data_IF_918898009159
#
_entry.id   IF_918898009159
#
_cell.length_a   1.000
_cell.length_b   1.000
_cell.length_c   1.000
_cell.angle_alpha   90.00
_cell.angle_beta   90.00
_cell.angle_gamma   90.00
#
_symmetry.space_group_name_H-M   'P 1'
#
loop_
_entity.id
_entity.type
_entity.pdbx_description
1 polymer ?
#
# COMPACT_ATOMS: atom_id res chain seq x y z
N UNK A 1 10.48 -1.97 16.18
CA UNK A 1 10.72 -0.75 15.56
C UNK A 1 10.40 -0.82 14.25
N UNK A 2 9.91 0.33 13.42
CA UNK A 2 10.03 0.83 12.32
C UNK A 2 10.81 1.48 11.62
N UNK A 3 11.89 1.58 10.59
CA UNK A 3 12.26 2.99 9.90
C UNK A 3 11.87 2.68 8.63
N UNK A 4 11.20 3.83 8.20
CA UNK A 4 10.84 4.26 6.70
C UNK A 4 10.84 5.86 6.50
N UNK A 5 10.60 5.84 5.28
CA UNK A 5 10.29 7.38 4.68
C UNK A 5 9.44 7.97 5.01
N UNK A 6 9.35 9.10 4.97
CA UNK A 6 7.75 9.96 5.65
C UNK A 6 6.56 9.67 5.05
N UNK A 7 6.72 9.18 3.49
CA UNK A 7 5.58 8.87 2.50
C UNK A 7 5.04 7.47 2.84
N UNK A 8 5.99 6.70 3.37
CA UNK A 8 5.65 5.29 3.45
C UNK A 8 5.10 5.12 4.89
N UNK A 9 3.77 4.26 5.00
CA UNK A 9 3.10 3.82 6.25
C UNK A 9 3.98 2.21 6.29
N UNK A 10 4.20 1.54 7.45
CA UNK A 10 4.13 0.25 8.13
C UNK A 10 2.42 -0.51 7.22
N UNK A 11 3.70 -1.39 6.10
CA UNK A 11 2.47 -1.91 5.89
C UNK A 11 3.19 -3.67 6.10
N UNK A 12 2.26 -4.44 5.70
CA UNK A 12 2.38 -5.97 6.48
C UNK A 12 4.10 -7.01 5.62
N UNK A 13 4.43 -6.26 4.59
CA UNK A 13 5.84 -6.86 3.90
C UNK A 13 6.68 -6.39 4.47
N UNK A 14 6.94 -5.13 5.45
CA UNK A 14 7.38 -4.30 5.84
C UNK A 14 8.77 -5.16 7.11
N UNK A 15 9.83 -4.93 6.95
CA UNK A 15 10.57 -5.91 7.87
C UNK A 15 10.84 -5.15 9.31
N UNK A 16 10.25 -5.73 10.29
CA UNK A 16 10.28 -4.70 11.73
C UNK A 16 11.92 -5.65 12.21
N UNK A 17 12.12 -4.87 13.40
CA UNK A 17 13.35 -5.23 14.10
C UNK A 17 12.58 -4.86 15.30
N UNK A 18 12.57 -6.47 16.32
CA UNK A 18 12.08 -6.93 17.66
C UNK A 18 13.19 -5.91 18.49
N UNK A 19 13.37 -5.04 19.45
CA UNK A 19 13.92 -4.51 20.02
C UNK A 19 14.01 -5.22 21.59
N UNK A 20 15.55 -5.54 21.95
CA UNK A 20 15.40 -6.12 23.08
C UNK A 20 15.73 -5.58 24.57
N UNK A 21 15.86 -6.25 25.63
CA UNK A 21 16.21 -5.66 26.62
C UNK A 21 17.72 -4.94 26.76
N UNK A 22 18.28 -5.05 25.65
CA UNK A 22 19.77 -4.47 25.92
C UNK A 22 19.81 -3.56 25.55
N UNK A 23 20.78 -2.52 25.59
CA UNK A 23 20.71 -1.47 24.96
C UNK A 23 21.66 -1.50 23.81
N UNK A 24 20.74 -1.75 22.72
CA UNK A 24 21.42 -1.47 21.11
C UNK A 24 21.69 -0.39 20.44
N UNK A 25 22.78 -0.26 19.89
CA UNK A 25 22.92 1.04 19.26
C UNK A 25 22.33 0.40 17.95
N UNK A 26 21.76 1.33 16.95
CA UNK A 26 20.93 0.90 15.84
C UNK A 26 21.73 2.53 15.06
N UNK A 27 22.01 2.17 13.75
CA UNK A 27 23.24 2.59 12.47
C UNK A 27 22.28 2.54 11.65
N UNK A 28 21.69 3.96 10.63
CA UNK A 28 21.07 3.56 9.56
C UNK A 28 21.49 4.33 8.49
N UNK A 29 22.05 3.92 7.15
CA UNK A 29 22.09 4.99 5.81
C UNK A 29 21.27 5.37 4.87
N UNK A 30 20.84 6.66 4.60
CA UNK A 30 19.40 6.71 4.40
C UNK A 30 20.28 7.22 2.88
N UNK A 31 19.91 6.69 1.67
CA UNK A 31 19.74 7.10 0.38
C UNK A 31 18.31 7.75 0.09
N UNK A 32 18.27 8.74 -0.53
CA UNK A 32 17.22 9.45 -1.48
C UNK A 32 17.72 9.30 -2.76
N UNK A 33 16.27 9.25 -3.81
CA UNK A 33 16.44 9.39 -4.46
C UNK A 33 15.82 10.36 -5.34
N UNK A 34 16.33 11.79 -5.94
CA UNK A 34 15.47 12.99 -6.16
C UNK A 34 15.24 12.91 -7.83
N UNK A 35 14.15 12.45 -7.96
CA UNK A 35 13.75 12.83 -9.56
C UNK A 35 13.44 14.33 -10.10
N UNK A 36 14.36 14.62 -10.82
CA UNK A 36 13.67 16.47 -11.70
C UNK A 36 12.58 16.82 -11.31
N UNK A 37 12.13 17.82 -11.18
CA UNK A 37 10.58 18.23 -11.47
C UNK A 37 10.04 18.19 -12.44
N UNK A 38 11.03 18.65 -13.73
CA UNK A 38 10.24 18.16 -15.37
C UNK A 38 10.20 16.84 -15.62
N UNK A 39 10.17 15.89 -15.24
CA UNK A 39 9.91 14.09 -15.84
C UNK A 39 8.52 14.30 -14.65
N UNK A 40 8.06 15.19 -14.03
CA UNK A 40 6.50 15.59 -13.84
C UNK A 40 5.18 15.35 -14.90
N UNK A 41 5.91 16.46 -15.58
CA UNK A 41 5.15 16.26 -16.95
C UNK A 41 5.43 15.43 -17.75
N UNK A 42 6.05 14.60 -17.64
CA UNK A 42 6.07 13.56 -18.85
C UNK A 42 5.04 12.55 -18.59
N UNK A 43 4.21 11.69 -19.38
CA UNK A 43 3.33 10.57 -19.30
C UNK A 43 4.06 9.45 -18.56
N UNK A 44 3.25 9.29 -17.56
CA UNK A 44 3.11 8.23 -16.45
C UNK A 44 3.51 6.92 -17.13
N UNK A 45 2.87 6.38 -18.12
CA UNK A 45 3.44 5.07 -18.95
C UNK A 45 5.21 5.31 -19.59
N UNK A 46 5.90 6.27 -19.36
CA UNK A 46 6.78 6.70 -19.38
C UNK A 46 8.01 6.63 -18.89
N UNK A 47 7.43 7.55 -17.47
CA UNK A 47 8.01 7.93 -16.58
C UNK A 47 8.11 6.53 -15.36
N UNK A 48 7.13 5.58 -15.78
CA UNK A 48 7.23 4.27 -14.57
C UNK A 48 6.96 4.33 -13.17
N UNK A 49 7.48 5.40 -12.89
CA UNK A 49 6.34 5.81 -11.40
C UNK A 49 5.78 7.00 -10.91
N UNK A 50 5.77 7.22 -9.89
CA UNK A 50 4.48 8.43 -9.32
C UNK A 50 5.28 8.82 -8.15
N UNK A 51 4.57 10.48 -8.45
CA UNK A 51 5.11 11.13 -7.10
C UNK A 51 4.12 10.97 -5.97
N UNK A 52 4.41 11.43 -5.03
CA UNK A 52 3.78 11.24 -3.81
C UNK A 52 2.27 11.99 -3.53
N UNK A 53 2.48 13.29 -4.82
CA UNK A 53 0.79 13.64 -4.89
C UNK A 53 -0.04 12.94 -5.37
N UNK A 54 0.54 12.12 -6.23
CA UNK A 54 -0.23 11.47 -7.26
C UNK A 54 -1.07 10.32 -6.41
N UNK A 55 -2.09 10.37 -5.86
CA UNK A 55 -2.84 9.62 -4.84
C UNK A 55 -3.32 8.73 -5.82
N UNK A 56 -3.72 7.30 -5.46
CA UNK A 56 -4.31 6.03 -6.50
C UNK A 56 -5.70 5.82 -5.48
N UNK A 57 -6.52 5.36 -5.90
CA UNK A 57 -7.78 4.50 -5.63
C UNK A 57 -8.27 5.22 -4.19
N UNK A 58 -8.04 6.80 -4.11
CA UNK A 58 -8.65 7.42 -3.21
C UNK A 58 -8.06 7.02 -1.95
N UNK A 59 -6.52 7.00 -2.31
CA UNK A 59 -5.78 6.53 -0.81
C UNK A 59 -6.15 8.04 0.41
N UNK A 60 -6.04 6.90 1.78
CA UNK A 60 -5.77 7.87 2.77
C UNK A 60 -4.61 8.61 2.89
N UNK A 61 -3.46 8.08 1.94
CA UNK A 61 -2.16 8.44 2.14
C UNK A 61 -1.09 8.85 0.85
N UNK A 62 -0.77 9.53 0.99
CA UNK A 62 0.93 9.96 -0.04
C UNK A 62 1.11 8.76 -0.81
N UNK A 63 1.66 8.82 -2.16
CA UNK A 63 2.20 7.77 -2.64
C UNK A 63 2.87 7.29 -2.48
N UNK A 64 3.53 6.11 -2.17
CA UNK A 64 4.54 5.17 -1.92
C UNK A 64 4.68 4.02 -2.15
N UNK A 65 5.51 3.30 -2.07
CA UNK A 65 5.24 1.78 -2.52
C UNK A 65 4.95 0.98 -1.26
N UNK A 66 4.75 1.46 -0.15
CA UNK A 66 4.18 1.04 1.13
C UNK A 66 2.33 1.23 1.11
N UNK A 67 2.22 2.62 0.82
CA UNK A 67 0.99 2.82 0.75
C UNK A 67 -0.15 2.40 -0.48
N UNK A 68 1.14 2.15 -1.76
CA UNK A 68 -0.48 1.73 -2.87
C UNK A 68 0.33 -0.55 -2.54
N UNK A 69 0.77 -1.02 -1.78
CA UNK A 69 1.22 -2.37 -1.32
C UNK A 69 -0.04 -2.44 -0.31
N UNK A 70 -0.40 -1.16 0.37
CA UNK A 70 -1.72 -1.60 1.41
C UNK A 70 -2.89 -1.64 0.68
N UNK A 71 -3.08 -0.69 -0.25
CA UNK A 71 -4.65 -0.01 -0.85
C UNK A 71 -4.54 -1.16 -2.07
N UNK A 72 -3.44 -2.12 -2.68
CA UNK A 72 -3.49 -3.31 -3.48
C UNK A 72 -4.22 -4.29 -2.87
N UNK A 73 -3.57 -4.76 -1.51
CA UNK A 73 -4.31 -5.46 -0.34
C UNK A 73 -5.60 -5.77 -0.27
N UNK A 74 -5.49 -4.68 0.06
CA UNK A 74 -7.78 -4.22 0.46
C UNK A 74 -8.31 -4.56 -0.91
N UNK A 75 -8.27 -3.96 -2.01
CA UNK A 75 -8.69 -4.28 -2.90
C UNK A 75 -8.97 -5.64 -3.25
N UNK A 76 -7.80 -6.44 -3.23
CA UNK A 76 -7.49 -8.25 -3.55
C UNK A 76 -8.87 -8.73 -2.21
N UNK A 77 -8.29 -8.12 -1.05
CA UNK A 77 -9.61 -8.56 0.16
C UNK A 77 -10.71 -8.22 -0.05
N UNK A 78 -11.43 -7.19 -0.53
CA UNK A 78 -12.70 -6.95 -1.10
C UNK A 78 -12.62 -7.85 -2.10
N UNK A 79 -11.89 -7.91 -3.15
CA UNK A 79 -12.64 -8.99 -4.36
C UNK A 79 -12.62 -10.32 -4.08
N UNK A 80 -11.84 -11.11 -3.17
CA UNK A 80 -11.82 -12.24 -2.76
C UNK A 80 -12.78 -12.58 -1.86
N UNK A 81 -13.13 -11.82 -1.08
CA UNK A 81 -13.18 -12.42 0.81
C UNK A 81 -14.37 -11.47 0.54
N UNK A 82 -15.12 -10.00 0.23
CA UNK A 82 -16.10 -9.05 0.21
C UNK A 82 -16.11 -8.54 1.42
N UNK A 83 -14.68 -8.54 2.00
CA UNK A 83 -14.24 -7.81 3.44
C UNK A 83 -12.74 -7.66 3.55
N UNK A 84 -12.79 -6.34 4.36
CA UNK A 84 -10.81 -6.39 4.43
C UNK A 84 -10.77 -6.47 6.01
N UNK A 85 -9.42 -6.05 6.34
CA UNK A 85 -9.09 -6.38 7.94
C UNK A 85 -9.65 -4.83 8.70
N UNK A 86 -9.51 -5.11 10.13
CA UNK A 86 -9.98 -3.98 10.88
C UNK A 86 -9.01 -3.08 10.94
N UNK A 87 -7.62 -3.44 10.43
CA UNK A 87 -6.15 -2.40 10.76
C UNK A 87 -6.84 -1.48 8.94
N UNK A 88 -7.36 -2.03 8.10
CA UNK A 88 -7.24 -0.79 7.36
C UNK A 88 -8.14 0.44 7.53
N UNK A 89 -7.89 1.74 6.23
CA UNK A 89 -8.31 3.10 6.66
C UNK A 89 -10.16 2.68 6.91
N UNK A 90 -10.48 3.67 7.93
CA UNK A 90 -11.68 4.05 9.06
C UNK A 90 -12.60 4.06 7.29
N UNK A 91 -12.84 4.73 6.37
CA UNK A 91 -13.33 4.66 5.39
C UNK A 91 -14.11 3.21 5.03
N UNK A 92 -13.11 2.17 5.29
CA UNK A 92 -14.37 0.62 5.06
C UNK A 92 -14.31 -0.10 6.30
N UNK A 93 -15.15 0.88 7.47
CA UNK A 93 -15.11 0.09 8.36
C UNK A 93 -16.91 -0.51 7.95
N UNK A 94 -17.69 -0.36 7.48
CA UNK A 94 -18.53 -1.34 6.97
C UNK A 94 -18.30 -2.35 6.26
N UNK A 95 -17.06 -2.84 5.65
CA UNK A 95 -16.02 -3.98 4.94
C UNK A 95 -15.51 -4.69 6.09
N UNK A 96 -15.46 -4.34 7.36
CA UNK A 96 -14.30 -5.12 8.28
C UNK A 96 -15.20 -6.55 8.29
N UNK A 97 -14.51 -7.75 7.81
CA UNK A 97 -14.29 -8.99 8.26
C UNK A 97 -14.51 -9.62 9.50
N UNK A 98 -15.19 -10.35 9.61
CA UNK A 98 -15.91 -11.03 11.19
C UNK A 98 -15.00 -12.06 10.77
N UNK A 99 -14.87 -13.41 12.05
CA UNK A 99 -13.79 -14.28 11.84
C UNK A 99 -13.94 -15.18 10.47
N UNK A 100 -15.13 -15.49 10.41
CA UNK A 100 -14.98 -16.11 8.75
C UNK A 100 -14.54 -15.39 7.65
N UNK A 101 -14.68 -14.15 7.40
CA UNK A 101 -14.27 -13.54 6.83
C UNK A 101 -13.11 -13.21 6.42
N UNK A 102 -12.11 -12.94 8.08
CA UNK A 102 -10.44 -13.15 8.48
C UNK A 102 -9.95 -15.23 8.20
N UNK A 103 -10.96 -15.67 8.11
CA UNK A 103 -10.72 -17.38 7.72
C UNK A 103 -10.50 -17.23 6.24
N UNK A 104 -11.24 -16.69 5.57
CA UNK A 104 -10.63 -16.38 4.20
C UNK A 104 -9.98 -15.59 3.11
N UNK A 105 -9.65 -14.43 3.97
CA UNK A 105 -8.35 -13.88 3.59
C UNK A 105 -6.98 -14.88 4.12
N UNK A 106 -6.96 -15.69 5.48
CA UNK A 106 -5.64 -16.35 5.78
C UNK A 106 -5.42 -17.15 4.74
N UNK A 107 -6.75 -18.32 4.24
CA UNK A 107 -6.62 -18.70 3.26
C UNK A 107 -6.57 -18.14 1.16
N UNK A 108 -6.61 -17.60 1.58
CA UNK A 108 -6.95 -16.58 0.29
C UNK A 108 -5.05 -16.58 -0.13
N UNK A 109 -4.97 -16.82 -1.04
CA UNK A 109 -3.61 -16.58 -1.87
C UNK A 109 -4.08 -15.21 -2.50
N UNK A 110 -3.56 -14.20 -1.17
CA UNK A 110 -3.17 -12.75 -1.82
C UNK A 110 -1.87 -12.57 -2.37
N UNK A 111 -1.48 -13.26 -3.20
CA UNK A 111 -0.52 -13.15 -4.43
C UNK A 111 -0.93 -12.48 -5.68
N UNK A 112 -0.76 -10.88 -5.37
CA UNK A 112 -1.07 -10.33 -6.87
C UNK A 112 0.30 -10.73 -7.36
N UNK A 113 0.37 -11.44 -9.11
CA UNK A 113 1.17 -11.29 -10.09
C UNK A 113 1.26 -9.78 -10.17
N UNK A 114 0.24 -9.06 -9.84
CA UNK A 114 0.00 -7.61 -10.23
C UNK A 114 1.04 -6.96 -9.39
N UNK A 115 2.11 -6.55 -9.37
CA UNK A 115 2.99 -5.31 -9.21
C UNK A 115 1.90 -4.18 -8.98
N UNK A 116 2.40 -3.36 -7.55
CA UNK A 116 1.80 -1.65 -7.95
C UNK A 116 1.91 -0.95 -8.96
N UNK A 117 3.24 -1.32 -9.55
CA UNK A 117 3.38 -0.90 -11.35
C UNK A 117 2.74 -0.91 -12.40
N UNK A 118 2.22 -2.27 -11.70
CA UNK A 118 1.12 -2.63 -13.08
C UNK A 118 -0.52 -2.31 -12.96
N UNK A 119 -0.66 -2.08 -11.56
CA UNK A 119 -1.94 -2.05 -11.31
C UNK A 119 -2.03 -0.57 -11.38
N UNK A 120 -0.81 0.37 -11.50
CA UNK A 120 -0.65 1.86 -11.98
C UNK A 120 -0.82 2.14 -14.14
N UNK A 121 -0.36 0.98 -14.23
CA UNK A 121 -0.09 1.40 -15.74
C UNK A 121 -1.67 1.01 -16.63
N UNK A 122 -2.62 -0.26 -16.03
CA UNK A 122 -3.76 -0.74 -16.55
C UNK A 122 -4.52 -0.57 -16.14
N UNK A 123 -5.04 -0.04 -14.76
CA UNK A 123 -6.59 0.56 -14.62
C UNK A 123 -6.70 2.19 -14.29
N UNK A 124 -8.13 2.96 -15.07
CA UNK A 124 -8.40 3.84 -14.91
C UNK A 124 -9.14 3.24 -13.74
N UNK A 125 -9.26 4.42 -12.29
CA UNK A 125 -10.27 4.40 -11.30
C UNK A 125 -11.16 3.21 -11.29
N UNK A 126 -11.01 2.46 -10.32
CA UNK A 126 -12.44 1.31 -10.05
C UNK A 126 -13.52 2.27 -9.59
N UNK A 127 -14.26 2.99 -10.17
CA UNK A 127 -15.69 3.33 -10.13
C UNK A 127 -16.25 2.52 -9.03
N UNK A 128 -16.86 2.96 -7.47
CA UNK A 128 -17.31 2.43 -6.62
C UNK A 128 -19.06 2.61 -6.77
N UNK A 129 -19.56 1.91 -7.87
CA UNK A 129 -21.42 2.62 -8.16
C UNK A 129 -21.72 2.47 -6.58
N UNK A 130 -21.94 3.83 -6.32
CA UNK A 130 -23.17 3.99 -5.08
C UNK A 130 -23.96 3.31 -5.58
N UNK A 131 -24.75 2.40 -4.94
CA UNK A 131 -26.15 2.32 -5.02
C UNK A 131 -26.79 2.81 -3.80
#
# INVERSE_FOLDING_TARGET
MYVHSNEDIPYFGLLSQTLGQDHKKYIYNMEEIQNSLDVKDENLKKRKCKFPMEIIFGSSYPYSFSSCMSDLRIVLELKICSCTLFTSPKKFFNFFCNITGMTCISKGKLYSIETCNDAIQNRSTPQVEKH
#
